data_IF_384983617042
#
_entry.id   IF_384983617042
#
_cell.length_a   1.000
_cell.length_b   1.000
_cell.length_c   1.000
_cell.angle_alpha   90.00
_cell.angle_beta   90.00
_cell.angle_gamma   90.00
#
_symmetry.space_group_name_H-M   'P 1'
#
loop_
_entity.id
_entity.type
_entity.pdbx_description
1 polymer ?
#
# COMPACT_ATOMS: atom_id res chain seq x y z
N UNK A 1 -10.32 -56.88 18.78
CA UNK A 1 -9.76 -55.77 18.77
C UNK A 1 -9.86 -54.58 17.56
N UNK A 2 -10.49 -53.89 17.08
CA UNK A 2 -10.31 -53.09 16.20
C UNK A 2 -11.58 -51.74 16.58
N UNK A 3 -11.65 -51.10 17.42
CA UNK A 3 -12.76 -49.71 17.68
C UNK A 3 -12.17 -48.87 18.16
N UNK A 4 -10.95 -47.81 17.82
CA UNK A 4 -10.03 -46.81 18.60
C UNK A 4 -9.33 -46.02 17.31
N UNK A 5 -9.83 -46.42 15.75
CA UNK A 5 -8.38 -45.55 14.99
C UNK A 5 -9.75 -44.57 14.26
N UNK A 6 -10.78 -44.22 14.77
CA UNK A 6 -11.79 -43.12 13.58
C UNK A 6 -11.79 -42.03 14.06
N UNK A 7 -11.56 -41.26 15.46
CA UNK A 7 -11.57 -40.51 16.25
C UNK A 7 -10.77 -39.22 15.93
N UNK A 8 -9.42 -39.60 15.07
CA UNK A 8 -8.43 -38.50 15.14
C UNK A 8 -8.74 -38.17 13.64
N UNK A 9 -9.47 -38.37 12.88
CA UNK A 9 -9.52 -37.76 11.41
C UNK A 9 -10.72 -36.59 11.44
N UNK A 10 -11.18 -35.67 12.61
CA UNK A 10 -11.72 -34.85 13.00
C UNK A 10 -11.34 -33.18 13.30
N UNK A 11 -9.94 -33.72 13.71
CA UNK A 11 -9.11 -32.72 14.21
C UNK A 11 -8.56 -31.38 13.37
N UNK A 12 -8.94 -31.88 11.84
CA UNK A 12 -7.44 -31.03 10.77
C UNK A 12 -8.12 -29.72 10.27
N UNK A 13 -9.64 -29.10 10.47
CA UNK A 13 -10.00 -28.22 9.81
C UNK A 13 -10.50 -27.10 10.60
N UNK A 14 -10.15 -26.80 11.70
CA UNK A 14 -10.30 -25.27 12.57
C UNK A 14 -8.87 -24.78 12.10
N UNK A 15 -7.95 -24.81 11.42
CA UNK A 15 -6.96 -24.38 11.06
C UNK A 15 -7.44 -23.00 10.44
N UNK A 16 -8.12 -22.45 10.48
CA UNK A 16 -9.07 -20.81 10.23
C UNK A 16 -7.91 -20.04 10.18
N UNK A 17 -6.48 -20.45 9.32
CA UNK A 17 -5.86 -19.36 9.40
C UNK A 17 -6.11 -17.74 8.58
N UNK A 18 -6.72 -17.04 9.24
CA UNK A 18 -6.65 -15.80 8.62
C UNK A 18 -5.47 -15.22 8.86
N UNK A 19 -4.55 -15.17 8.05
CA UNK A 19 -2.97 -14.37 7.97
C UNK A 19 -2.98 -13.16 8.53
N UNK A 20 -2.25 -13.13 9.65
CA UNK A 20 -2.90 -11.55 10.07
C UNK A 20 -2.42 -10.55 8.61
N UNK A 21 -3.38 -10.10 8.46
CA UNK A 21 -3.72 -9.01 7.34
C UNK A 21 -2.90 -7.67 7.99
N UNK A 22 -1.71 -7.44 7.62
CA UNK A 22 -0.75 -6.27 7.94
C UNK A 22 -0.76 -5.54 8.00
N UNK A 23 -2.12 -4.65 8.71
CA UNK A 23 -2.45 -3.15 8.76
C UNK A 23 -1.51 -2.34 9.13
N UNK A 24 -0.76 -1.41 8.65
CA UNK A 24 0.04 -0.23 8.36
C UNK A 24 -0.09 0.59 9.72
N UNK A 25 0.51 0.64 11.00
CA UNK A 25 0.19 1.33 12.09
C UNK A 25 0.11 3.35 11.83
N UNK A 26 -0.52 3.81 12.53
CA UNK A 26 -0.59 5.27 12.56
C UNK A 26 0.55 5.95 12.41
N UNK A 27 1.69 5.68 12.53
CA UNK A 27 2.76 6.48 12.78
C UNK A 27 3.44 5.68 11.16
N UNK A 28 2.97 4.61 10.72
CA UNK A 28 3.60 4.25 9.40
C UNK A 28 2.71 5.66 8.42
N UNK A 29 1.68 5.68 8.37
CA UNK A 29 0.85 6.40 7.76
C UNK A 29 1.37 7.74 8.07
N UNK A 30 1.67 8.72 9.31
CA UNK A 30 2.16 10.01 9.56
C UNK A 30 3.50 10.22 9.42
N UNK A 31 4.51 9.17 8.79
CA UNK A 31 5.66 9.03 8.18
C UNK A 31 5.44 9.33 6.73
N UNK A 32 4.78 8.21 5.99
CA UNK A 32 4.51 8.16 5.03
C UNK A 32 4.04 10.03 4.17
N UNK A 33 2.37 10.20 5.12
CA UNK A 33 2.17 11.78 4.59
C UNK A 33 3.28 12.82 4.52
N UNK A 34 4.38 12.42 5.49
CA UNK A 34 5.16 13.51 5.62
C UNK A 34 5.98 13.57 4.84
N UNK A 35 6.54 12.33 4.32
CA UNK A 35 7.64 11.79 3.34
C UNK A 35 6.92 12.76 2.01
N UNK A 36 5.36 12.03 1.73
CA UNK A 36 4.98 12.30 0.02
C UNK A 36 4.72 13.95 0.37
N UNK A 37 4.21 14.78 1.58
CA UNK A 37 4.09 16.47 1.69
C UNK A 37 5.71 16.75 1.10
N UNK A 38 6.39 16.42 1.81
CA UNK A 38 8.03 16.73 1.70
C UNK A 38 8.74 17.03 -0.18
N UNK A 39 8.24 15.58 -0.71
CA UNK A 39 8.53 15.66 -2.03
C UNK A 39 7.50 16.25 -2.81
N UNK A 40 6.22 16.74 -2.50
CA UNK A 40 5.15 17.69 -3.27
C UNK A 40 5.67 19.19 -3.64
N UNK A 41 6.11 19.33 -1.91
CA UNK A 41 6.47 21.00 -1.76
C UNK A 41 7.26 21.26 -2.31
N UNK A 42 8.64 20.22 -2.24
CA UNK A 42 9.61 20.71 -2.68
C UNK A 42 10.08 20.96 -4.20
N UNK A 43 9.08 19.63 -4.69
CA UNK A 43 9.77 19.83 -6.52
C UNK A 43 8.74 20.43 -7.28
N UNK A 44 7.19 20.82 -6.75
CA UNK A 44 5.96 21.51 -7.10
C UNK A 44 5.96 20.68 -9.17
N UNK A 45 5.77 21.00 -9.53
CA UNK A 45 5.18 20.68 -11.50
C UNK A 45 6.61 19.21 -11.38
N UNK A 46 8.05 19.71 -11.15
CA UNK A 46 9.37 19.08 -11.83
C UNK A 46 9.72 17.84 -10.81
N UNK A 47 8.57 17.21 -10.38
CA UNK A 47 9.22 15.89 -10.09
C UNK A 47 9.09 15.12 -10.64
N UNK A 48 10.62 14.47 -10.81
CA UNK A 48 11.67 13.55 -11.62
C UNK A 48 11.30 13.96 -12.70
N UNK A 49 11.92 15.27 -13.68
CA UNK A 49 11.48 15.65 -14.61
C UNK A 49 10.28 15.50 -15.03
N UNK A 50 9.67 15.66 -15.05
CA UNK A 50 8.22 15.63 -15.29
C UNK A 50 7.99 13.56 -15.88
N UNK A 51 8.29 12.54 -15.42
CA UNK A 51 8.35 11.23 -15.36
C UNK A 51 6.91 11.04 -15.40
N UNK A 52 6.17 9.82 -16.48
CA UNK A 52 4.96 9.54 -16.85
C UNK A 52 5.22 8.23 -15.86
N UNK A 53 3.44 8.03 -14.66
CA UNK A 53 3.32 6.57 -14.19
C UNK A 53 2.25 5.90 -14.78
N UNK A 54 1.58 4.89 -14.73
CA UNK A 54 0.62 4.13 -14.45
C UNK A 54 -0.35 4.83 -13.52
N UNK A 55 -1.61 5.33 -14.15
CA UNK A 55 -2.53 5.23 -12.90
C UNK A 55 -3.03 4.09 -12.49
N UNK A 56 -3.26 4.39 -11.38
CA UNK A 56 -3.93 3.34 -10.37
C UNK A 56 -5.29 3.82 -9.95
N UNK A 57 -6.27 2.83 -9.61
CA UNK A 57 -7.20 2.93 -8.36
C UNK A 57 -6.73 3.16 -7.28
N UNK A 58 -6.70 4.29 -6.73
CA UNK A 58 -6.30 3.92 -4.81
C UNK A 58 -7.19 3.90 -4.18
N UNK A 59 -7.72 2.79 -4.07
CA UNK A 59 -8.83 1.75 -2.98
C UNK A 59 -7.89 1.32 -1.95
N UNK A 60 -8.64 0.83 -1.31
CA UNK A 60 -7.82 0.30 0.18
C UNK A 60 -6.93 -1.57 -0.22
N UNK A 61 -5.71 -1.58 0.28
CA UNK A 61 -4.88 -2.54 -0.71
C UNK A 61 -4.25 -2.06 -1.77
N UNK A 62 -4.43 -0.86 -2.34
CA UNK A 62 -3.58 -0.98 -3.72
C UNK A 62 -2.20 -0.16 -4.01
N UNK A 63 -1.86 -0.62 -2.25
CA UNK A 63 0.34 0.50 -2.43
C UNK A 63 1.23 -0.86 -3.11
N UNK A 64 0.93 -2.21 -3.67
CA UNK A 64 1.62 -2.87 -4.13
C UNK A 64 1.40 -2.70 -5.48
N UNK A 65 0.28 -1.83 -6.36
CA UNK A 65 0.14 -1.10 -7.53
C UNK A 65 0.87 0.28 -7.57
N UNK A 66 1.24 0.91 -6.31
CA UNK A 66 1.54 2.20 -6.45
C UNK A 66 2.91 1.52 -6.85
N UNK A 67 3.23 0.73 -5.93
CA UNK A 67 4.45 0.24 -5.53
C UNK A 67 5.33 0.37 -7.12
N UNK A 68 4.30 -0.55 -7.92
CA UNK A 68 5.04 -1.08 -9.61
C UNK A 68 4.74 0.04 -10.09
N UNK A 69 4.30 0.77 -10.32
CA UNK A 69 4.40 2.01 -11.06
C UNK A 69 4.97 3.02 -10.90
N UNK A 70 5.95 3.36 -9.64
CA UNK A 70 6.50 4.18 -9.33
C UNK A 70 8.08 3.36 -9.41
N UNK A 71 7.99 2.11 -9.55
CA UNK A 71 9.55 1.18 -10.19
C UNK A 71 9.87 1.15 -11.40
N UNK A 72 9.40 1.95 -11.97
CA UNK A 72 9.36 2.18 -13.66
C UNK A 72 9.98 3.40 -13.87
N UNK A 73 9.99 4.26 -12.70
CA UNK A 73 10.76 5.33 -13.01
C UNK A 73 12.08 4.88 -12.41
N UNK A 74 12.92 4.96 -13.66
CA UNK A 74 14.27 5.27 -12.98
C UNK A 74 15.06 6.51 -13.16
N UNK A 75 16.01 6.75 -12.46
CA UNK A 75 16.77 7.70 -12.02
C UNK A 75 16.24 8.80 -11.61
N UNK A 76 15.59 8.91 -10.48
CA UNK A 76 15.06 9.71 -9.56
C UNK A 76 15.01 8.93 -8.17
N UNK A 77 15.89 9.76 -7.51
CA UNK A 77 16.44 9.65 -6.18
C UNK A 77 15.17 10.24 -5.24
N UNK A 78 14.38 11.42 -5.57
CA UNK A 78 13.45 11.52 -5.03
C UNK A 78 12.21 10.65 -4.44
N UNK A 79 11.40 10.02 -5.42
CA UNK A 79 11.16 8.60 -4.43
C UNK A 79 11.31 8.24 -4.14
N UNK A 80 12.83 7.47 -4.24
CA UNK A 80 13.42 6.47 -3.36
C UNK A 80 13.29 6.10 -2.00
N UNK A 81 12.44 6.68 -1.48
CA UNK A 81 12.15 6.36 0.42
C UNK A 81 11.17 6.51 0.27
N UNK A 82 9.94 6.80 -0.42
CA UNK A 82 8.62 7.02 -1.09
C UNK A 82 8.59 5.51 -2.04
N UNK A 83 8.71 4.93 -2.39
CA UNK A 83 9.06 3.76 -2.86
C UNK A 83 9.55 2.38 -1.70
N UNK A 84 10.62 2.70 -0.96
CA UNK A 84 10.98 1.81 0.19
C UNK A 84 9.20 1.98 1.33
N UNK A 85 9.11 3.30 1.67
CA UNK A 85 7.47 2.89 2.49
C UNK A 85 6.59 2.18 1.53
N UNK A 86 6.41 2.44 0.21
CA UNK A 86 5.40 1.44 -0.30
C UNK A 86 5.65 0.29 0.08
N UNK A 87 6.85 -0.33 -0.16
CA UNK A 87 7.26 -1.65 -0.06
C UNK A 87 6.70 -2.17 1.29
N UNK A 88 6.97 -1.54 2.55
CA UNK A 88 5.80 -1.79 4.07
C UNK A 88 4.67 -1.74 3.82
N UNK A 89 3.83 -1.28 2.89
CA UNK A 89 2.53 -0.69 2.92
C UNK A 89 2.12 -2.24 1.96
N UNK A 90 2.37 -2.22 1.09
CA UNK A 90 2.72 -3.85 0.23
C UNK A 90 3.26 -5.28 0.82
N UNK A 91 1.93 -6.10 1.33
CA UNK A 91 1.87 -7.21 1.71
C UNK A 91 2.53 -8.01 0.31
N UNK A 92 3.77 -8.56 1.20
CA UNK A 92 4.10 -9.97 -0.15
C UNK A 92 3.53 -11.05 -0.75
N UNK A 93 2.39 -11.36 -0.39
CA UNK A 93 1.31 -12.31 -0.62
C UNK A 93 0.52 -11.83 -1.77
N UNK A 94 0.37 -10.11 -1.76
CA UNK A 94 -0.61 -9.70 -2.97
C UNK A 94 0.15 -9.16 -4.36
N UNK A 95 1.44 -9.17 -4.57
CA UNK A 95 2.41 -8.95 -5.93
C UNK A 95 1.88 -10.18 -7.46
N UNK A 96 1.60 -11.16 -7.21
CA UNK A 96 1.48 -12.17 -8.15
C UNK A 96 -0.08 -12.54 -8.40
N UNK A 97 -1.20 -11.36 -7.90
CA UNK A 97 -2.27 -11.75 -8.32
C UNK A 97 -3.40 -10.69 -7.88
N UNK A 98 -2.74 -9.44 -7.31
CA UNK A 98 -3.99 -8.76 -6.99
C UNK A 98 -2.96 -7.46 -8.22
N UNK A 99 -1.85 -7.47 -8.96
CA UNK A 99 -1.34 -6.49 -9.69
C UNK A 99 -2.33 -6.10 -10.72
N UNK A 100 -3.00 -6.91 -11.96
CA UNK A 100 -3.36 -6.99 -13.08
C UNK A 100 -4.86 -5.86 -12.96
N UNK A 101 -5.60 -6.16 -11.58
CA UNK A 101 -6.83 -5.29 -11.73
C UNK A 101 -6.58 -3.64 -11.14
N UNK A 102 -5.67 -3.28 -10.76
CA UNK A 102 -5.96 -2.14 -10.16
C UNK A 102 -5.02 -0.88 -11.03
N UNK A 103 -3.74 -1.56 -11.80
CA UNK A 103 -3.17 -0.45 -12.60
C UNK A 103 -4.11 -0.05 -13.83
N UNK A 104 -3.95 0.97 -13.96
CA UNK A 104 -5.22 1.18 -15.88
C UNK A 104 -4.06 1.81 -16.79
N UNK A 105 -4.08 0.64 -17.59
CA UNK A 105 -3.23 0.40 -18.39
C UNK A 105 -3.08 1.39 -19.13
N UNK A 106 -4.71 1.63 -19.12
CA UNK A 106 -4.92 2.96 -20.46
C UNK A 106 -4.82 4.25 -20.28
N UNK A 107 -4.40 4.48 -19.31
CA UNK A 107 -3.59 5.88 -18.76
C UNK A 107 -2.45 6.58 -17.93
N UNK A 108 -1.61 7.06 -18.14
CA UNK A 108 -0.21 7.59 -17.63
C UNK A 108 -0.72 9.30 -16.93
N UNK A 109 -0.30 9.50 -15.93
CA UNK A 109 0.10 10.78 -15.41
C UNK A 109 1.40 11.14 -14.56
N UNK A 110 1.51 12.27 -14.51
CA UNK A 110 2.88 12.89 -14.18
C UNK A 110 3.48 12.28 -12.98
N UNK A 111 4.75 11.79 -12.28
CA UNK A 111 5.00 11.25 -11.51
C UNK A 111 4.58 12.60 -10.29
N UNK A 112 4.23 13.63 -10.20
CA UNK A 112 4.05 14.36 -9.34
C UNK A 112 2.54 14.79 -8.85
N UNK A 113 1.77 14.68 -10.16
CA UNK A 113 0.07 14.04 -10.21
C UNK A 113 -0.22 13.09 -9.29
N UNK A 114 0.73 11.92 -9.52
CA UNK A 114 0.69 10.71 -9.01
C UNK A 114 0.80 10.60 -7.13
N UNK A 115 2.27 11.66 -7.38
CA UNK A 115 2.30 11.57 -5.64
C UNK A 115 1.17 12.49 -4.88
N UNK A 116 0.69 13.41 -5.46
CA UNK A 116 -0.46 13.86 -5.10
C UNK A 116 -1.65 12.83 -4.79
N UNK A 117 -2.39 12.66 -5.91
CA UNK A 117 -3.45 11.54 -5.28
C UNK A 117 -2.89 10.39 -4.23
N UNK A 118 -1.53 10.40 -4.51
CA UNK A 118 -1.22 9.03 -3.03
C UNK A 118 -1.03 9.47 -1.51
N UNK A 119 -1.05 10.79 -1.58
CA UNK A 119 -0.92 11.70 -0.63
C UNK A 119 -1.83 11.48 -0.06
N UNK A 120 -3.43 12.48 -0.82
CA UNK A 120 -4.50 12.44 -0.51
C UNK A 120 -5.55 11.45 -0.30
N UNK A 121 -5.06 9.93 -0.76
CA UNK A 121 -5.38 9.01 -0.43
C UNK A 121 -5.19 8.29 0.92
N UNK A 122 -4.16 8.59 1.34
CA UNK A 122 -3.41 8.67 2.63
C UNK A 122 -4.24 9.34 3.88
N UNK A 123 -3.91 10.47 3.36
CA UNK A 123 -4.65 11.65 4.37
C UNK A 123 -6.08 10.83 4.84
N UNK A 124 -6.54 10.71 3.66
CA UNK A 124 -8.17 9.78 3.72
C UNK A 124 -8.11 8.56 4.97
N UNK A 125 -7.54 7.84 4.42
CA UNK A 125 -7.52 6.34 5.05
C UNK A 125 -6.64 6.83 6.75
N UNK A 126 -5.97 7.68 6.76
CA UNK A 126 -5.26 8.40 8.55
C UNK A 126 -6.63 8.50 9.64
N UNK A 127 -7.53 9.30 8.73
CA UNK A 127 -8.48 10.46 9.07
C UNK A 127 -9.66 9.01 9.59
N UNK A 128 -9.51 8.21 8.72
CA UNK A 128 -10.71 7.19 8.72
C UNK A 128 -10.62 6.15 10.27
N UNK A 129 -9.01 5.72 10.41
CA UNK A 129 -8.43 5.24 11.32
C UNK A 129 -8.32 5.75 12.42
N UNK A 130 -8.22 7.47 12.70
CA UNK A 130 -8.72 7.94 13.72
C UNK A 130 -10.11 8.03 14.29
N UNK A 131 -10.92 7.74 13.47
CA UNK A 131 -12.26 7.80 14.14
C UNK A 131 -12.65 6.65 14.14
N UNK A 132 -12.33 5.44 13.66
CA UNK A 132 -13.00 3.73 13.68
C UNK A 132 -12.47 3.03 14.89
N UNK A 133 -11.37 3.37 15.60
CA UNK A 133 -10.36 2.70 16.54
C UNK A 133 -10.71 2.62 17.72
N UNK A 134 -10.26 2.68 19.17
CA UNK A 134 -10.01 3.18 20.10
C UNK A 134 -8.52 2.67 20.48
N UNK A 135 -8.01 2.55 19.56
CA UNK A 135 -6.85 2.97 19.34
C UNK A 135 -6.99 4.77 18.39
N UNK A 136 -6.75 5.30 19.27
CA UNK A 136 -6.42 7.36 19.09
C UNK A 136 -5.48 7.28 18.78
N UNK A 137 -4.82 7.77 17.61
CA UNK A 137 -4.05 8.31 17.51
C UNK A 137 -3.43 9.92 17.45
N UNK A 138 -3.54 9.64 19.38
CA UNK A 138 -2.83 10.64 19.96
C UNK A 138 -1.37 10.78 19.54
N UNK A 139 -1.12 12.49 19.75
CA UNK A 139 -0.03 12.79 18.83
C UNK A 139 0.87 12.19 19.44
#
# INVERSE_FOLDING_TARGET
MALWLTVIIALTCLGGLTSPSYVPTCEAYKEFIRELSNITQNHKANLCNGSMVWSINLTAGQYCAALESLMKVSNCSAIRRTQRMLLTFCPHKHITRQVSSAIIQDTKIEVFQFAKDLLNHLRKMYRQKTEKTDTVCIE
#
